data_IF_579189480242
#
_entry.id   IF_579189480242
#
_cell.length_a   1.000
_cell.length_b   1.000
_cell.length_c   1.000
_cell.angle_alpha   90.00
_cell.angle_beta   90.00
_cell.angle_gamma   90.00
#
_symmetry.space_group_name_H-M   'P 1'
#
loop_
_entity.id
_entity.type
_entity.pdbx_description
1 polymer ?
#
# COMPACT_ATOMS: atom_id res chain seq x y z
N UNK A 1 -14.93 50.58 14.48
CA UNK A 1 -15.32 49.47 13.12
C UNK A 1 -13.72 48.95 12.54
N UNK A 2 -12.62 49.38 12.66
CA UNK A 2 -11.29 48.37 11.72
C UNK A 2 -11.55 47.37 12.33
N UNK A 3 -11.73 47.12 14.07
CA UNK A 3 -11.37 45.36 14.69
C UNK A 3 -12.30 44.47 14.39
N UNK A 4 -13.52 44.99 13.82
CA UNK A 4 -14.93 44.27 13.45
C UNK A 4 -14.50 43.78 12.18
N UNK A 5 -14.05 44.59 10.86
CA UNK A 5 -13.80 44.03 9.83
C UNK A 5 -12.08 43.12 10.14
N UNK A 6 -11.42 43.47 10.86
CA UNK A 6 -10.54 42.41 10.81
C UNK A 6 -10.68 40.82 11.88
N UNK A 7 -11.56 41.38 12.63
CA UNK A 7 -12.43 39.66 13.46
C UNK A 7 -12.81 39.08 12.21
N UNK A 8 -13.48 39.61 11.48
CA UNK A 8 -14.42 39.38 10.55
C UNK A 8 -13.17 38.03 8.99
N UNK A 9 -12.38 39.32 8.73
CA UNK A 9 -11.21 38.38 8.08
C UNK A 9 -10.97 37.77 8.38
N UNK A 10 -10.11 37.58 9.87
CA UNK A 10 -9.19 36.54 10.77
C UNK A 10 -10.32 35.34 10.71
N UNK A 11 -12.10 35.24 10.90
CA UNK A 11 -12.43 34.28 10.99
C UNK A 11 -12.91 33.39 9.34
N UNK A 12 -12.36 34.49 8.46
CA UNK A 12 -12.91 33.93 6.93
C UNK A 12 -11.22 33.01 6.70
N UNK A 13 -10.09 33.90 7.31
CA UNK A 13 -8.79 32.47 6.72
C UNK A 13 -8.74 31.69 7.85
N UNK A 14 -9.45 31.78 8.86
CA UNK A 14 -9.87 30.40 9.53
C UNK A 14 -10.09 29.38 9.31
N UNK A 15 -11.48 29.94 8.42
CA UNK A 15 -12.37 28.73 7.63
C UNK A 15 -12.02 28.15 6.26
N UNK A 16 -11.36 29.13 5.71
CA UNK A 16 -10.53 28.70 4.59
C UNK A 16 -9.17 28.04 4.85
N UNK A 17 -8.34 27.97 6.04
CA UNK A 17 -7.45 27.36 6.21
C UNK A 17 -8.31 25.97 6.54
N UNK A 18 -9.32 25.74 8.01
CA UNK A 18 -9.67 24.24 7.73
C UNK A 18 -10.25 23.88 6.65
N UNK A 19 -11.17 24.75 5.92
CA UNK A 19 -11.68 23.74 4.84
C UNK A 19 -10.38 23.31 3.87
N UNK A 20 -9.86 23.95 3.13
CA UNK A 20 -8.49 23.24 2.18
C UNK A 20 -8.07 22.19 2.77
N UNK A 21 -8.16 22.44 4.37
CA UNK A 21 -6.69 20.93 4.88
C UNK A 21 -7.79 19.92 5.17
N UNK A 22 -9.44 20.10 4.93
CA UNK A 22 -10.40 18.94 5.47
C UNK A 22 -10.98 18.37 3.69
N UNK A 23 -10.85 17.16 4.07
CA UNK A 23 -10.97 15.89 2.41
C UNK A 23 -12.58 15.94 2.71
N UNK A 24 -13.03 16.51 1.50
CA UNK A 24 -14.34 16.65 1.13
C UNK A 24 -14.68 15.63 0.32
N UNK A 25 -15.95 14.33 0.84
CA UNK A 25 -15.86 13.01 -0.07
C UNK A 25 -14.67 12.55 -0.91
N UNK A 26 -14.59 12.96 -2.24
CA UNK A 26 -13.58 12.15 -2.97
C UNK A 26 -12.80 13.46 -3.60
N UNK A 27 -12.47 14.78 -2.85
CA UNK A 27 -11.51 15.89 -2.79
C UNK A 27 -10.54 15.88 -2.31
N UNK A 28 -9.24 15.37 -2.58
CA UNK A 28 -8.44 15.71 -1.55
C UNK A 28 -8.51 16.85 -0.57
N UNK A 29 -7.41 17.08 0.52
CA UNK A 29 -7.54 18.18 1.24
C UNK A 29 -6.67 19.10 0.23
N UNK A 30 -6.78 20.01 -0.38
CA UNK A 30 -6.31 20.93 -1.32
C UNK A 30 -5.11 21.53 -0.81
N UNK A 31 -5.11 21.93 0.44
CA UNK A 31 -4.10 22.83 0.94
C UNK A 31 -3.16 22.15 1.34
N UNK A 32 -2.68 20.71 1.78
CA UNK A 32 -1.77 19.62 1.88
C UNK A 32 -1.79 19.02 0.85
N UNK A 33 -2.61 19.01 -0.30
CA UNK A 33 -2.42 18.59 -1.44
C UNK A 33 -1.59 19.31 -2.58
N UNK A 34 -1.55 20.41 -2.31
CA UNK A 34 -0.72 21.75 -3.25
C UNK A 34 0.15 22.43 -2.30
N UNK A 35 0.16 21.75 -1.25
CA UNK A 35 1.99 22.11 -0.28
C UNK A 35 3.22 21.72 -1.24
N UNK A 36 4.07 22.97 -1.14
CA UNK A 36 5.22 22.78 -2.08
C UNK A 36 6.26 21.55 -1.23
N UNK A 37 6.24 21.88 -0.31
CA UNK A 37 7.26 20.52 0.50
C UNK A 37 6.76 19.32 0.39
N UNK A 38 5.55 18.88 0.89
CA UNK A 38 5.12 17.95 1.40
C UNK A 38 3.94 17.10 0.23
N UNK A 39 3.06 18.47 -0.78
CA UNK A 39 2.27 18.16 -2.03
C UNK A 39 3.04 16.77 -2.97
N UNK A 40 2.00 17.54 -3.79
CA UNK A 40 2.17 15.98 -5.16
C UNK A 40 3.43 16.59 -5.97
N UNK A 41 4.10 17.65 -5.65
CA UNK A 41 4.85 18.81 -5.89
C UNK A 41 6.49 17.63 -5.84
N UNK A 42 6.41 16.97 -4.88
CA UNK A 42 7.35 16.28 -4.23
C UNK A 42 7.58 15.35 -4.89
N UNK A 43 6.76 14.58 -5.29
CA UNK A 43 6.82 13.77 -6.22
C UNK A 43 7.26 13.74 -7.56
N UNK A 44 7.46 15.13 -8.19
CA UNK A 44 7.56 15.45 -9.74
C UNK A 44 9.20 15.68 -9.28
N UNK A 45 9.90 16.00 -8.37
CA UNK A 45 11.57 16.15 -8.34
C UNK A 45 12.09 14.72 -8.60
N UNK A 46 11.67 13.73 -8.96
CA UNK A 46 12.47 12.00 -8.26
C UNK A 46 13.90 12.35 -9.62
N UNK A 47 14.97 12.94 -9.66
CA UNK A 47 17.05 11.68 -9.93
C UNK A 47 16.65 10.53 -9.48
N UNK A 48 16.42 9.52 -10.05
CA UNK A 48 16.80 8.45 -9.80
C UNK A 48 17.97 7.95 -9.69
N UNK A 49 19.25 7.81 -8.76
CA UNK A 49 20.31 7.28 -8.97
C UNK A 49 20.84 5.59 -9.87
N UNK A 50 21.94 6.21 -10.67
CA UNK A 50 22.84 5.20 -11.40
C UNK A 50 22.66 3.86 -10.26
N UNK A 51 22.61 4.23 -9.46
CA UNK A 51 23.39 2.93 -8.12
C UNK A 51 23.37 3.72 -7.06
N UNK A 52 22.83 3.09 -6.03
CA UNK A 52 22.67 3.14 -4.39
C UNK A 52 22.99 2.26 -3.91
N UNK A 53 23.57 2.64 -2.71
CA UNK A 53 24.10 1.68 -1.27
C UNK A 53 23.65 1.79 -0.15
N UNK A 54 22.06 1.07 0.23
CA UNK A 54 21.10 1.36 1.16
C UNK A 54 21.48 0.42 2.10
N UNK A 55 20.88 0.69 3.47
CA UNK A 55 21.12 -0.11 4.85
C UNK A 55 20.08 -0.15 5.44
N UNK A 56 19.36 -1.48 4.94
CA UNK A 56 18.20 -2.18 5.14
C UNK A 56 17.91 -2.87 6.16
N UNK A 57 17.61 -2.30 7.10
CA UNK A 57 17.31 -3.32 8.92
C UNK A 57 17.15 -4.65 8.59
N UNK A 58 17.77 -5.28 8.74
CA UNK A 58 17.46 -7.10 9.07
C UNK A 58 17.89 -8.34 8.01
N UNK A 59 18.94 -7.09 6.77
CA UNK A 59 19.62 -7.62 5.94
C UNK A 59 20.80 -8.49 6.64
N UNK A 60 20.87 -10.18 6.70
CA UNK A 60 22.26 -10.49 7.07
C UNK A 60 23.51 -10.51 6.58
N UNK A 61 23.22 -10.57 4.81
CA UNK A 61 24.63 -10.06 4.23
C UNK A 61 24.37 -9.02 3.10
N UNK A 62 25.07 -8.80 2.18
CA UNK A 62 24.88 -7.59 0.94
C UNK A 62 24.22 -8.69 0.42
N UNK A 63 23.10 -7.91 -0.63
CA UNK A 63 22.17 -8.07 -1.37
C UNK A 63 22.26 -7.16 -2.98
N UNK A 64 22.67 -7.42 -4.08
CA UNK A 64 22.68 -7.10 -5.41
C UNK A 64 21.54 -6.42 -5.60
N UNK A 65 21.08 -5.35 -6.07
CA UNK A 65 19.65 -5.81 -7.15
C UNK A 65 20.13 -4.71 -8.36
N UNK A 66 20.10 -5.53 -9.90
CA UNK A 66 20.53 -4.89 -10.96
C UNK A 66 18.50 -4.24 -11.77
N UNK A 67 18.37 -3.33 -11.83
CA UNK A 67 17.57 -3.40 -12.91
C UNK A 67 17.75 -3.12 -14.72
N UNK A 68 17.08 -4.02 -14.80
CA UNK A 68 17.58 -4.23 -16.60
C UNK A 68 17.01 -2.57 -17.32
N UNK A 69 17.31 -2.85 -18.45
CA UNK A 69 16.63 -1.92 -19.57
C UNK A 69 15.02 -1.44 -19.42
N UNK A 70 14.03 -2.31 -18.88
CA UNK A 70 12.86 -2.25 -18.86
C UNK A 70 12.48 -1.78 -17.84
N UNK A 71 13.46 -1.57 -16.41
CA UNK A 71 13.21 -1.48 -15.21
C UNK A 71 12.85 -2.67 -14.40
N UNK A 72 13.05 -3.76 -14.89
CA UNK A 72 12.48 -5.20 -14.03
C UNK A 72 13.97 -5.38 -12.93
N UNK A 73 13.66 -5.21 -11.74
CA UNK A 73 14.55 -5.83 -10.76
C UNK A 73 14.96 -7.23 -10.66
N UNK A 74 16.81 -7.82 -11.01
CA UNK A 74 16.94 -8.56 -10.55
C UNK A 74 17.64 -8.90 -9.20
N UNK A 75 17.45 -9.65 -8.00
CA UNK A 75 17.62 -9.44 -6.82
C UNK A 75 18.74 -10.49 -6.80
N UNK A 76 19.88 -10.28 -6.82
CA UNK A 76 20.59 -11.34 -6.28
C UNK A 76 20.98 -11.74 -4.59
N UNK A 77 20.72 -12.97 -3.60
CA UNK A 77 21.23 -12.70 -2.41
C UNK A 77 21.74 -13.89 -2.39
N UNK A 78 22.21 -14.06 -1.04
CA UNK A 78 23.28 -15.75 -0.48
C UNK A 78 22.79 -16.66 0.48
N UNK A 79 21.20 -15.97 0.63
CA UNK A 79 20.70 -16.64 1.55
C UNK A 79 19.04 -16.42 1.55
N UNK A 80 18.25 -17.22 1.41
CA UNK A 80 16.60 -16.82 1.23
C UNK A 80 16.10 -15.97 2.45
N UNK A 81 16.27 -15.83 3.19
CA UNK A 81 15.86 -14.70 4.14
C UNK A 81 15.98 -13.35 3.41
N UNK A 82 17.78 -13.01 2.97
CA UNK A 82 18.06 -11.76 2.67
C UNK A 82 17.35 -11.51 1.24
N UNK A 83 17.02 -12.31 0.06
CA UNK A 83 16.45 -12.23 -0.76
C UNK A 83 15.03 -12.32 -0.45
N UNK A 84 13.86 -12.61 0.12
CA UNK A 84 12.41 -12.24 0.04
C UNK A 84 12.24 -10.67 1.10
N UNK A 85 13.62 -10.30 1.91
CA UNK A 85 13.49 -9.34 2.70
C UNK A 85 13.79 -8.09 1.65
N UNK A 86 14.97 -8.30 0.58
CA UNK A 86 15.05 -7.62 -0.34
C UNK A 86 13.80 -7.68 -1.28
N UNK A 87 13.04 -8.67 -1.76
CA UNK A 87 12.38 -8.86 -2.65
C UNK A 87 11.46 -7.37 -2.02
N UNK A 88 10.47 -7.85 -0.90
CA UNK A 88 9.67 -7.31 0.11
C UNK A 88 9.66 -5.71 -0.06
N UNK A 89 11.25 -5.24 0.05
CA UNK A 89 11.65 -3.95 -0.13
C UNK A 89 11.31 -3.15 -1.08
N UNK A 90 12.04 -3.81 -2.32
CA UNK A 90 11.97 -3.19 -3.89
C UNK A 90 10.32 -3.19 -4.27
N UNK A 91 9.63 -4.55 -3.90
CA UNK A 91 8.40 -4.49 -4.55
C UNK A 91 7.81 -3.36 -3.90
N UNK A 92 7.89 -3.21 -2.88
CA UNK A 92 7.20 -1.80 -1.69
C UNK A 92 7.38 -0.66 -2.69
N UNK A 93 8.66 -0.71 -2.85
CA UNK A 93 9.24 1.12 -3.35
C UNK A 93 8.75 0.94 -5.07
N UNK A 94 8.66 -0.15 -5.66
CA UNK A 94 7.80 0.17 -7.34
C UNK A 94 6.41 0.38 -6.92
N UNK A 95 5.75 -0.34 -5.88
CA UNK A 95 4.35 -0.88 -6.10
C UNK A 95 3.66 -1.04 -4.77
N UNK A 96 3.94 -0.33 -3.61
CA UNK A 96 3.37 0.04 -2.16
C UNK A 96 2.00 0.39 -2.26
N UNK A 97 1.07 1.36 -3.18
CA UNK A 97 -0.29 1.42 -3.00
C UNK A 97 -0.97 0.74 -4.08
N UNK A 98 -0.39 0.09 -4.83
CA UNK A 98 -0.94 -1.33 -5.72
C UNK A 98 -1.12 -2.19 -4.94
N UNK A 99 -0.26 -2.92 -4.14
CA UNK A 99 -0.31 -3.40 -3.26
C UNK A 99 -1.47 -3.71 -2.03
N UNK A 100 -1.20 -2.77 -1.13
CA UNK A 100 -1.94 -2.23 0.07
C UNK A 100 -3.16 -2.10 -0.83
N UNK A 101 -3.96 -1.67 -1.93
CA UNK A 101 -5.41 -1.45 -2.75
C UNK A 101 -5.79 -3.41 -2.67
N UNK A 102 -5.19 -3.97 -3.37
CA UNK A 102 -5.37 -5.27 -3.21
C UNK A 102 -5.44 -5.96 -1.97
N UNK A 103 -4.68 -5.64 -1.23
CA UNK A 103 -5.13 -6.39 0.24
C UNK A 103 -6.51 -5.96 0.96
N UNK A 104 -6.90 -4.26 0.81
CA UNK A 104 -8.17 -3.51 1.38
C UNK A 104 -9.01 -4.63 0.79
N UNK A 105 -8.45 -4.71 -0.87
CA UNK A 105 -9.74 -5.37 -1.46
C UNK A 105 -10.18 -7.22 -1.32
N UNK A 106 -9.63 -7.91 -0.87
CA UNK A 106 -9.65 -8.64 -0.25
C UNK A 106 -9.84 -9.25 1.19
N UNK A 107 -9.31 -7.73 2.47
CA UNK A 107 -10.14 -7.65 3.46
C UNK A 107 -11.37 -6.98 3.83
N UNK A 108 -12.18 -7.20 2.41
CA UNK A 108 -13.06 -6.21 2.62
C UNK A 108 -13.22 -4.86 3.31
N UNK A 109 -12.03 -3.83 3.24
CA UNK A 109 -11.42 -2.52 3.61
C UNK A 109 -12.08 -1.41 2.62
N UNK A 110 -12.28 -1.77 1.65
CA UNK A 110 -11.98 -0.51 0.55
C UNK A 110 -12.57 1.11 1.25
N UNK A 111 -13.77 0.69 1.41
CA UNK A 111 -14.82 1.70 2.15
C UNK A 111 -13.67 2.80 3.25
N UNK A 112 -13.03 2.12 3.69
CA UNK A 112 -12.18 2.57 4.80
C UNK A 112 -11.48 4.03 3.93
N UNK A 113 -10.94 3.74 2.81
CA UNK A 113 -9.90 4.40 2.56
C UNK A 113 -10.38 5.59 1.25
N UNK A 114 -11.36 4.86 0.29
CA UNK A 114 -12.24 5.38 -0.73
C UNK A 114 -13.58 6.25 -0.60
N UNK A 115 -14.27 5.59 0.64
CA UNK A 115 -15.12 6.53 1.63
C UNK A 115 -16.62 4.89 0.82
N UNK A 116 -17.93 5.77 1.20
CA UNK A 116 -19.35 4.43 1.51
C UNK A 116 -19.68 3.96 0.27
N UNK A 117 -19.09 4.71 -0.60
CA UNK A 117 -19.55 4.05 -2.09
C UNK A 117 -18.83 2.54 -2.68
N UNK A 118 -17.85 2.22 -1.33
CA UNK A 118 -17.08 0.78 -1.82
C UNK A 118 -18.24 0.08 -0.51
N UNK A 119 -18.93 0.38 0.44
CA UNK A 119 -19.49 -0.09 1.41
C UNK A 119 -19.94 -1.86 1.15
N UNK A 120 -20.65 -1.92 0.37
CA UNK A 120 -21.45 -2.90 -0.38
C UNK A 120 -20.81 -3.80 -0.83
N UNK A 121 -19.31 -3.59 -1.34
CA UNK A 121 -17.99 -4.38 -2.16
C UNK A 121 -17.18 -5.01 -0.86
N UNK A 122 -17.61 -4.15 -0.11
CA UNK A 122 -16.78 -4.47 1.38
C UNK A 122 -17.07 -5.64 1.97
N UNK A 123 -19.00 -5.31 2.22
CA UNK A 123 -19.85 -6.38 2.39
C UNK A 123 -19.51 -7.70 1.74
N UNK A 124 -19.66 -7.61 0.72
CA UNK A 124 -19.83 -8.76 -0.22
C UNK A 124 -18.48 -9.79 0.08
N UNK A 125 -17.50 -9.10 0.27
CA UNK A 125 -16.12 -9.95 0.07
C UNK A 125 -15.91 -10.50 1.41
N UNK A 126 -16.24 -9.91 2.44
CA UNK A 126 -16.51 -10.27 3.76
C UNK A 126 -17.52 -11.43 3.53
N UNK A 127 -18.30 -10.85 3.00
CA UNK A 127 -19.83 -12.48 2.99
C UNK A 127 -18.91 -14.04 2.20
N UNK A 128 -18.38 -13.71 1.17
CA UNK A 128 -17.75 -14.54 0.39
C UNK A 128 -16.36 -15.17 1.08
N UNK A 129 -16.27 -14.84 2.67
CA UNK A 129 -15.73 -15.55 3.37
C UNK A 129 -13.69 -15.08 3.38
N UNK A 130 -13.61 -13.54 2.23
CA UNK A 130 -12.04 -14.03 1.87
C UNK A 130 -11.39 -13.63 3.18
N UNK A 131 -11.43 -12.54 4.35
CA UNK A 131 -10.76 -12.27 5.40
C UNK A 131 -10.38 -14.26 5.69
N UNK A 132 -11.66 -14.60 6.13
CA UNK A 132 -11.45 -15.92 6.96
C UNK A 132 -10.41 -17.23 6.51
N UNK A 133 -11.03 -17.28 4.67
CA UNK A 133 -10.11 -17.82 3.82
C UNK A 133 -8.43 -17.47 4.04
N UNK A 134 -7.85 -16.16 4.24
CA UNK A 134 -6.87 -15.80 4.45
C UNK A 134 -5.85 -16.18 5.44
N UNK A 135 -7.00 -15.89 6.68
CA UNK A 135 -6.36 -16.12 8.18
C UNK A 135 -6.61 -17.88 8.39
N UNK A 136 -6.98 -18.97 7.62
CA UNK A 136 -7.15 -20.20 7.46
C UNK A 136 -5.77 -20.29 6.64
N UNK A 137 -5.51 -19.86 5.66
CA UNK A 137 -3.82 -20.27 5.00
C UNK A 137 -2.98 -19.80 5.48
N UNK A 138 -3.19 -18.62 6.10
CA UNK A 138 -2.02 -18.33 7.18
C UNK A 138 -1.39 -19.04 8.55
N UNK A 139 -2.66 -19.85 8.92
CA UNK A 139 -2.57 -21.28 9.80
C UNK A 139 -1.64 -22.35 9.33
N UNK A 140 -2.53 -22.25 8.24
CA UNK A 140 -1.16 -23.68 7.53
C UNK A 140 -0.21 -23.32 7.04
N UNK A 141 0.19 -22.00 6.58
CA UNK A 141 1.74 -21.53 6.57
C UNK A 141 2.81 -21.40 7.50
N UNK A 142 2.05 -21.46 8.98
CA UNK A 142 2.61 -21.24 10.46
C UNK A 142 3.15 -22.13 10.44
N UNK A 143 2.31 -23.65 10.37
CA UNK A 143 2.75 -25.09 10.67
C UNK A 143 4.14 -25.56 9.38
N UNK A 144 4.63 -24.44 8.34
CA UNK A 144 5.56 -24.57 7.59
C UNK A 144 6.79 -23.72 7.96
N UNK A 145 8.21 -23.99 8.80
CA UNK A 145 8.68 -23.35 9.53
C UNK A 145 9.71 -21.94 8.43
N UNK A 146 10.00 -22.61 6.83
CA UNK A 146 10.29 -22.27 6.10
C UNK A 146 9.75 -21.55 5.33
N UNK A 147 8.25 -21.26 5.02
CA UNK A 147 7.43 -20.49 3.95
C UNK A 147 7.57 -19.69 5.18
N UNK A 148 6.82 -19.59 6.49
CA UNK A 148 6.73 -18.24 7.43
C UNK A 148 7.51 -17.37 7.44
N UNK A 149 9.14 -18.09 7.18
CA UNK A 149 10.10 -17.33 7.48
C UNK A 149 10.51 -16.66 6.08
N UNK A 150 10.10 -16.95 5.11
CA UNK A 150 9.39 -15.90 3.45
C UNK A 150 8.76 -15.32 4.01
N UNK A 151 7.43 -15.48 4.57
CA UNK A 151 6.80 -14.23 4.42
C UNK A 151 6.59 -13.49 5.28
N UNK A 152 7.27 -13.59 6.52
CA UNK A 152 7.82 -12.51 7.58
C UNK A 152 8.80 -11.86 6.88
N UNK A 153 10.01 -12.09 6.28
CA UNK A 153 11.54 -11.18 6.01
C UNK A 153 10.90 -10.63 4.88
N UNK A 154 9.56 -11.02 3.95
CA UNK A 154 9.16 -10.27 2.89
C UNK A 154 8.07 -9.19 3.64
N UNK A 155 7.51 -9.91 4.53
CA UNK A 155 7.01 -8.49 5.45
C UNK A 155 7.52 -7.76 6.16
N UNK A 156 8.81 -7.80 6.92
CA UNK A 156 9.83 -7.20 7.37
C UNK A 156 10.72 -5.99 6.04
N UNK A 157 10.91 -6.38 5.09
CA UNK A 157 11.54 -5.88 4.06
C UNK A 157 10.31 -4.81 3.29
N UNK A 158 9.21 -4.80 3.06
CA UNK A 158 8.09 -4.02 2.98
C UNK A 158 8.00 -3.06 3.96
N UNK A 159 8.15 -3.26 5.16
CA UNK A 159 7.91 -2.58 6.39
C UNK A 159 8.89 -1.72 6.52
N UNK A 160 10.64 -2.45 6.27
CA UNK A 160 11.65 -1.42 5.80
C UNK A 160 11.39 -0.13 5.28
N UNK A 161 11.02 0.15 3.95
CA UNK A 161 10.34 0.94 2.91
C UNK A 161 9.89 1.68 3.42
N UNK A 162 8.05 1.16 4.18
CA UNK A 162 7.01 2.11 4.82
C UNK A 162 8.06 2.66 5.94
N UNK A 163 8.88 2.53 7.01
CA UNK A 163 9.83 3.22 8.22
C UNK A 163 10.62 4.23 7.52
N UNK A 164 10.98 4.32 6.31
CA UNK A 164 11.75 5.04 5.72
C UNK A 164 10.80 6.40 5.24
N UNK A 165 9.75 6.24 4.57
CA UNK A 165 9.01 7.34 4.14
C UNK A 165 8.38 8.42 4.71
N UNK A 166 9.07 9.62 4.77
CA UNK A 166 7.69 11.07 5.44
C UNK A 166 6.54 11.18 4.37
N UNK A 167 5.57 11.89 4.73
CA UNK A 167 4.59 11.76 4.18
C UNK A 167 4.91 12.83 2.81
N UNK A 168 6.13 13.28 2.49
CA UNK A 168 6.16 13.96 1.23
C UNK A 168 6.54 12.90 0.43
N UNK A 169 7.40 11.63 0.88
CA UNK A 169 7.85 10.66 0.00
C UNK A 169 6.48 9.62 -0.36
N UNK A 170 5.28 9.64 -0.02
CA UNK A 170 4.32 8.94 -0.06
C UNK A 170 4.46 9.07 -1.69
N UNK A 171 3.51 7.65 -1.97
CA UNK A 171 3.01 8.31 -3.73
C UNK A 171 2.26 8.84 -3.71
N UNK A 172 1.38 9.07 -4.67
CA UNK A 172 0.75 10.44 -4.95
C UNK A 172 -0.85 9.73 -4.41
N UNK A 173 -1.28 8.43 -4.69
CA UNK A 173 -2.38 8.04 -4.38
C UNK A 173 -2.65 8.13 -2.99
N UNK A 174 -1.76 8.17 -2.17
CA UNK A 174 -1.76 8.16 -1.08
C UNK A 174 -2.21 9.76 -0.24
N UNK A 175 -1.57 10.82 -1.17
CA UNK A 175 -2.06 12.03 -1.18
C UNK A 175 -3.54 12.25 -1.64
N UNK A 176 -3.31 11.57 -2.53
CA UNK A 176 -5.39 12.07 -2.85
C UNK A 176 -5.99 11.33 -2.43
N UNK A 177 -5.93 10.22 -1.72
CA UNK A 177 -7.06 9.75 -0.83
C UNK A 177 -6.36 10.10 0.72
N UNK A 178 -5.63 11.08 1.10
CA UNK A 178 -5.31 11.18 2.38
C UNK A 178 -5.16 10.12 3.42
N UNK A 179 -4.59 9.48 2.95
CA UNK A 179 -3.85 7.96 3.86
C UNK A 179 -2.64 8.37 3.77
N UNK A 180 -2.19 7.20 4.95
CA UNK A 180 -0.92 6.78 5.16
C UNK A 180 -0.74 5.08 4.91
N UNK A 181 0.44 4.90 4.69
CA UNK A 181 0.70 3.59 4.01
C UNK A 181 0.24 2.39 5.63
N UNK A 182 -0.16 1.48 5.41
CA UNK A 182 -0.71 0.51 6.74
C UNK A 182 0.61 -0.45 6.72
N UNK A 183 1.20 -0.43 7.96
CA UNK A 183 2.21 -1.95 7.97
C UNK A 183 1.53 -3.25 7.11
N UNK A 184 2.88 -3.80 6.70
CA UNK A 184 2.60 -5.60 5.56
C UNK A 184 2.72 -6.23 7.15
N UNK A 185 1.79 -6.93 7.28
CA UNK A 185 2.01 -8.67 7.86
C UNK A 185 1.46 -9.63 7.31
N UNK A 186 1.73 -10.59 7.30
CA UNK A 186 1.63 -11.94 6.83
C UNK A 186 0.59 -12.36 6.36
N UNK A 187 -0.62 -12.02 7.44
CA UNK A 187 -1.71 -11.83 6.65
C UNK A 187 -2.12 -11.33 5.23
N UNK A 188 -1.48 -10.02 4.99
CA UNK A 188 -1.90 -9.42 3.69
C UNK A 188 -1.47 -10.23 2.81
N UNK A 189 -0.16 -10.75 3.08
CA UNK A 189 0.40 -12.01 1.77
C UNK A 189 -0.95 -13.17 1.36
N UNK A 190 -0.93 -13.64 2.75
CA UNK A 190 -2.24 -14.64 2.36
C UNK A 190 -3.42 -13.78 1.79
N UNK A 191 -4.21 -12.61 1.86
CA UNK A 191 -5.35 -12.04 1.14
C UNK A 191 -4.85 -12.11 0.17
N UNK A 192 -3.57 -11.62 -0.25
CA UNK A 192 -2.89 -10.97 -1.62
C UNK A 192 -3.67 -12.69 -2.42
N UNK A 193 -2.80 -13.92 -2.05
CA UNK A 193 -3.04 -15.00 -2.80
C UNK A 193 -4.76 -15.34 -2.43
N UNK A 194 -5.70 -14.66 -1.92
CA UNK A 194 -7.21 -15.21 -1.83
C UNK A 194 -7.59 -14.48 -3.13
N UNK A 195 -7.23 -12.84 -3.22
CA UNK A 195 -7.39 -12.31 -4.65
C UNK A 195 -7.15 -13.29 -5.61
N UNK A 196 -5.71 -13.83 -5.67
CA UNK A 196 -5.78 -14.68 -6.82
C UNK A 196 -6.86 -15.89 -7.04
N UNK A 197 -6.72 -16.72 -5.88
CA UNK A 197 -7.90 -17.92 -5.98
C UNK A 197 -9.09 -17.11 -6.25
N UNK A 198 -9.58 -15.97 -5.69
CA UNK A 198 -11.38 -15.82 -6.17
C UNK A 198 -11.03 -15.13 -7.63
N UNK A 199 -9.70 -14.70 -8.28
CA UNK A 199 -9.93 -14.61 -9.85
C UNK A 199 -10.03 -15.93 -10.67
N UNK A 200 -8.67 -16.98 -10.28
CA UNK A 200 -8.93 -18.19 -10.98
C UNK A 200 -9.80 -19.43 -10.64
N UNK A 201 -10.54 -19.21 -9.16
CA UNK A 201 -11.50 -20.35 -8.95
C UNK A 201 -12.73 -20.01 -8.05
N UNK A 202 -13.24 -18.67 -8.40
CA UNK A 202 -14.22 -18.10 -7.78
C UNK A 202 -15.79 -18.03 -8.64
N UNK A 203 -15.20 -18.60 -9.65
CA UNK A 203 -16.11 -18.30 -11.24
C UNK A 203 -16.67 -20.21 -10.83
N UNK A 204 -17.88 -20.42 -10.94
CA UNK A 204 -18.58 -21.64 -11.27
C UNK A 204 -19.61 -21.98 -12.07
N UNK A 205 -19.17 -21.16 -13.64
CA UNK A 205 -19.44 -21.66 -14.92
C UNK A 205 -19.20 -22.66 -15.80
N UNK A 206 -18.79 -23.57 -14.99
CA UNK A 206 -18.54 -24.73 -15.23
C UNK A 206 -19.79 -25.48 -16.34
N UNK A 207 -20.34 -26.10 -15.86
CA UNK A 207 -22.29 -26.73 -15.98
C UNK A 207 -22.29 -25.80 -17.49
N UNK A 208 -21.95 -24.57 -17.51
CA UNK A 208 -22.66 -23.82 -18.65
C UNK A 208 -21.55 -23.92 -19.93
N UNK A 209 -20.19 -24.19 -19.37
CA UNK A 209 -18.98 -24.14 -20.44
C UNK A 209 -18.65 -25.92 -20.68
N UNK A 210 -19.41 -26.91 -20.20
CA UNK A 210 -19.53 -28.44 -20.48
C UNK A 210 -20.39 -28.34 -21.57
N UNK A 211 -20.00 -28.49 -22.68
CA UNK A 211 -21.00 -29.19 -24.32
C UNK A 211 -21.25 -30.86 -23.75
N UNK A 212 -21.77 -30.51 -22.03
CA UNK A 212 -22.15 -31.85 -22.00
C UNK A 212 -23.94 -31.98 -21.78
#
# INVERSE_FOLDING_TARGET
MNYVKSGISFLILLALIISLNTKFGSVPPLGKFFDPDAGFWANAETSVPNSEELDIPGLKEDVSVYYDDRRVPHIFAKNDHDLYLAQGYIEAQDRLFQMEMQTYDAAGRLAEIVGPSLLNRDKNTRRWGMPYGAEKALEEIQKEPAMLEAITAYADGVNAFIDELSPADYPLEYKILNTAPEKWVPLKTALLFKNMTRTLAGRSNDDRTSNT
#
